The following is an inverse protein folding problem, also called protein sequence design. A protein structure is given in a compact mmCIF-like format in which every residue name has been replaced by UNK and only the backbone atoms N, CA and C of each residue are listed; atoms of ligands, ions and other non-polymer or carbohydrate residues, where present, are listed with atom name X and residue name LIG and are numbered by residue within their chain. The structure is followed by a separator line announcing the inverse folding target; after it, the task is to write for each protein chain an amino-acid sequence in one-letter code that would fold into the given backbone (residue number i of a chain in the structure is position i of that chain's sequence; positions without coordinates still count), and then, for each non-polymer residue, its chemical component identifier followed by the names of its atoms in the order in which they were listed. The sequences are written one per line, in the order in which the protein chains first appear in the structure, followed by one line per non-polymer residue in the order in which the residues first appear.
data_IF_308538048452
#
_entry.id   IF_308538048452
#
_cell.length_a   1.000
_cell.length_b   1.000
_cell.length_c   1.000
_cell.angle_alpha   90.00
_cell.angle_beta   90.00
_cell.angle_gamma   90.00
#
_symmetry.space_group_name_H-M   'P 1'
#
loop_
_entity.id
_entity.type
_entity.pdbx_description
1 polymer ?
#
# COMPACT_ATOMS: atom_id res chain seq x y z
N UNK A 1 26.33 22.66 -20.91
CA UNK A 1 25.95 22.30 -19.63
C UNK A 1 24.95 21.10 -19.85
N UNK A 2 25.78 20.26 -19.02
CA UNK A 2 25.25 18.74 -18.54
C UNK A 2 23.71 19.06 -17.28
N UNK A 3 22.60 19.02 -18.40
CA UNK A 3 21.27 18.69 -17.27
C UNK A 3 21.85 18.18 -16.20
N UNK A 4 22.28 18.49 -14.87
CA UNK A 4 21.99 17.79 -13.36
C UNK A 4 20.30 17.72 -13.05
N UNK A 5 19.95 16.61 -13.26
CA UNK A 5 18.66 15.78 -13.26
C UNK A 5 19.47 15.03 -11.88
N UNK A 6 19.33 15.68 -10.32
CA UNK A 6 19.67 15.02 -9.20
C UNK A 6 19.42 13.88 -9.05
N UNK A 7 20.31 12.90 -9.35
CA UNK A 7 19.94 11.90 -8.99
C UNK A 7 19.07 11.43 -7.81
N UNK A 8 17.71 11.38 -8.24
CA UNK A 8 16.42 11.33 -7.27
C UNK A 8 16.37 10.17 -6.53
N UNK A 9 16.33 10.67 -5.34
CA UNK A 9 16.35 9.93 -4.04
C UNK A 9 15.44 8.62 -4.01
N UNK A 10 15.84 7.22 -3.91
CA UNK A 10 14.75 6.22 -3.57
C UNK A 10 13.60 6.46 -3.07
N UNK A 11 13.77 7.27 -1.84
CA UNK A 11 12.47 7.67 -0.97
C UNK A 11 11.58 8.38 -1.43
N UNK A 12 12.54 9.45 -2.32
CA UNK A 12 11.25 10.68 -2.86
C UNK A 12 10.98 10.03 -4.26
N UNK A 13 11.56 9.01 -4.86
CA UNK A 13 10.63 8.30 -6.06
C UNK A 13 9.60 7.18 -5.70
N UNK A 14 9.61 6.95 -4.43
CA UNK A 14 8.67 5.90 -3.92
C UNK A 14 7.43 7.12 -3.44
N UNK A 15 7.91 7.83 -2.58
CA UNK A 15 7.03 9.12 -2.38
C UNK A 15 5.65 9.81 -3.09
N UNK A 16 7.12 10.09 -4.29
CA UNK A 16 6.04 10.71 -5.18
C UNK A 16 5.09 9.56 -6.53
N UNK A 17 5.89 8.35 -6.19
CA UNK A 17 4.77 7.11 -6.62
C UNK A 17 3.58 6.76 -6.15
N UNK A 18 3.80 6.62 -4.38
CA UNK A 18 2.56 6.46 -3.78
C UNK A 18 1.34 7.40 -3.81
N UNK A 19 2.32 9.06 -3.81
CA UNK A 19 1.08 10.40 -4.47
C UNK A 19 0.35 10.03 -5.86
N UNK A 20 1.15 9.53 -6.65
CA UNK A 20 0.81 9.88 -8.11
C UNK A 20 -0.91 8.53 -8.08
N UNK A 21 -0.15 7.37 -7.66
CA UNK A 21 -0.87 6.21 -7.73
C UNK A 21 -2.10 6.78 -6.65
N UNK A 22 -2.27 6.80 -5.60
CA UNK A 22 -3.27 7.63 -4.58
C UNK A 22 -4.39 8.38 -5.68
N UNK A 23 -3.84 9.64 -5.98
CA UNK A 23 -4.13 10.46 -6.88
C UNK A 23 -5.17 9.94 -8.09
N UNK A 24 -4.62 9.17 -8.53
CA UNK A 24 -4.90 8.09 -10.40
C UNK A 24 -6.30 7.35 -9.60
N UNK A 25 -6.28 6.89 -8.51
CA UNK A 25 -7.65 5.89 -7.54
C UNK A 25 -8.89 6.71 -6.93
N UNK A 26 -8.37 8.44 -7.57
CA UNK A 26 -9.47 9.24 -6.81
C UNK A 26 -9.53 8.70 -5.17
N UNK A 27 -8.25 8.81 -4.41
CA UNK A 27 -8.61 8.07 -2.71
C UNK A 27 -7.78 9.53 -2.22
N UNK A 28 -8.36 9.67 -0.91
CA UNK A 28 -8.17 10.69 -0.19
C UNK A 28 -7.38 10.30 0.88
N UNK A 29 -6.49 11.36 1.41
CA UNK A 29 -5.79 10.91 2.23
C UNK A 29 -6.12 9.98 3.37
N UNK A 30 -7.60 10.65 4.08
CA UNK A 30 -8.30 9.53 5.57
C UNK A 30 -8.70 8.60 4.45
N UNK A 31 -9.14 8.28 3.33
CA UNK A 31 -9.23 6.82 2.68
C UNK A 31 -8.32 5.66 2.62
N UNK A 32 -6.43 6.46 2.00
CA UNK A 32 -5.83 5.97 2.95
C UNK A 32 -5.49 5.93 4.32
N UNK A 33 -5.79 6.48 5.40
CA UNK A 33 -5.58 6.44 6.82
C UNK A 33 -6.14 4.98 6.91
N UNK A 34 -7.57 4.81 6.65
CA UNK A 34 -8.61 4.00 6.74
C UNK A 34 -7.54 2.36 6.40
N UNK A 35 -7.13 2.45 4.75
CA UNK A 35 -6.75 1.05 4.30
C UNK A 35 -5.52 0.86 5.32
N UNK A 36 -4.62 1.81 5.73
CA UNK A 36 -3.22 1.26 5.98
C UNK A 36 -3.04 1.15 7.97
N UNK A 37 -3.84 2.20 7.88
CA UNK A 37 -3.58 2.54 9.65
C UNK A 37 -2.87 3.14 10.27
N UNK A 38 -2.21 4.32 9.05
CA UNK A 38 -1.13 4.99 9.39
C UNK A 38 -1.78 6.50 9.69
N UNK A 39 -2.05 7.11 10.18
CA UNK A 39 -2.53 8.49 10.63
C UNK A 39 -2.20 9.54 9.10
N UNK A 40 -3.24 10.63 8.38
CA UNK A 40 -3.35 11.49 7.63
C UNK A 40 -1.85 12.07 7.47
N UNK A 41 -1.49 12.83 8.87
CA UNK A 41 -0.52 13.59 8.85
C UNK A 41 0.75 13.01 8.76
N UNK A 42 0.95 12.09 8.66
CA UNK A 42 1.89 11.16 8.41
C UNK A 42 2.25 10.80 7.08
N UNK A 43 1.07 10.20 6.41
CA UNK A 43 1.14 10.31 4.89
C UNK A 43 1.24 11.53 4.15
N UNK A 44 0.48 12.52 4.76
CA UNK A 44 1.15 13.94 3.80
C UNK A 44 2.83 14.57 4.29
N UNK A 45 3.30 13.90 4.96
CA UNK A 45 4.99 14.00 5.12
C UNK A 45 5.51 13.29 4.36
N UNK A 46 5.55 11.70 3.89
CA UNK A 46 5.64 10.68 3.39
C UNK A 46 5.63 11.42 2.34
N UNK A 47 4.16 12.00 1.47
CA UNK A 47 4.15 12.22 -0.04
C UNK A 47 4.59 13.46 -0.17
N UNK A 48 5.19 14.72 0.59
CA UNK A 48 5.58 15.70 0.96
C UNK A 48 7.56 15.11 0.75
N UNK A 49 7.85 13.58 0.66
CA UNK A 49 9.04 13.92 0.74
C UNK A 49 9.89 13.82 2.22
N UNK A 50 9.25 14.36 3.52
CA UNK A 50 9.65 14.63 4.80
C UNK A 50 9.72 12.85 5.43
N UNK A 51 10.96 12.55 5.48
CA UNK A 51 11.22 11.02 6.27
C UNK A 51 11.73 11.57 7.80
N UNK A 52 11.71 13.40 7.72
CA UNK A 52 12.51 13.20 9.18
C UNK A 52 11.64 13.39 10.77
N UNK A 53 10.15 13.00 10.21
CA UNK A 53 9.45 13.10 11.34
C UNK A 53 9.23 12.15 12.45
N UNK A 54 9.94 11.04 11.86
CA UNK A 54 9.73 9.72 12.94
C UNK A 54 11.24 8.79 12.36
N UNK A 55 11.62 7.86 13.48
CA UNK A 55 12.93 7.02 13.34
C UNK A 55 12.97 6.27 11.92
N UNK A 56 14.05 6.19 11.06
CA UNK A 56 13.71 5.15 10.04
C UNK A 56 13.43 4.33 9.87
N UNK A 57 13.40 2.93 10.65
CA UNK A 57 12.28 1.92 10.79
C UNK A 57 10.57 2.14 10.62
N UNK A 58 10.41 3.14 11.17
CA UNK A 58 8.80 3.70 11.54
C UNK A 58 8.53 4.01 10.12
N UNK A 59 9.35 4.80 9.55
CA UNK A 59 9.53 5.59 7.92
C UNK A 59 9.17 4.40 7.12
N UNK A 60 10.21 3.88 7.21
CA UNK A 60 10.39 2.22 6.15
C UNK A 60 9.01 1.43 6.38
N UNK A 61 8.60 0.87 7.76
CA UNK A 61 7.67 0.12 7.62
C UNK A 61 5.91 1.17 7.15
N UNK A 62 6.13 2.37 7.56
CA UNK A 62 4.80 2.77 6.86
C UNK A 62 4.99 3.01 5.32
N UNK A 63 6.40 3.50 4.73
CA UNK A 63 6.27 3.31 3.42
C UNK A 63 6.06 2.21 2.29
N UNK A 64 6.64 0.89 3.41
CA UNK A 64 6.05 -0.10 3.04
C UNK A 64 4.88 -0.58 2.79
N UNK A 65 3.88 -0.39 4.06
CA UNK A 65 2.19 -0.97 4.30
C UNK A 65 1.59 0.51 2.93
N UNK A 66 2.21 1.06 3.43
CA UNK A 66 1.32 1.99 1.65
C UNK A 66 1.79 1.41 0.37
N UNK A 67 3.07 1.35 -0.13
CA UNK A 67 3.10 0.78 -1.62
C UNK A 67 2.65 -0.59 -1.38
N UNK A 68 2.81 -1.34 -0.27
CA UNK A 68 1.47 -2.55 -0.46
C UNK A 68 0.29 -2.57 -0.95
N UNK A 69 -0.46 -1.44 -0.13
CA UNK A 69 -1.97 -1.53 -0.72
C UNK A 69 -2.25 -0.78 -1.87
N UNK A 70 -0.95 -0.14 -2.02
CA UNK A 70 -1.30 0.55 -3.35
C UNK A 70 -0.63 -0.41 -4.60
N UNK A 71 -0.26 -1.41 -4.59
CA UNK A 71 1.04 -2.11 -5.26
C UNK A 71 1.77 -1.35 -6.28
N UNK A 72 2.66 -0.32 -5.82
CA UNK A 72 3.29 0.59 -6.60
C UNK A 72 5.11 0.75 -5.99
N UNK A 73 5.14 -0.28 -5.80
CA UNK A 73 6.50 -0.49 -5.21
C UNK A 73 7.07 -2.35 -5.27
N UNK A 74 8.07 -2.30 -6.31
CA UNK A 74 8.89 -3.87 -6.26
C UNK A 74 9.48 -3.91 -4.96
N UNK A 75 9.87 -4.98 -4.76
CA UNK A 75 11.17 -5.61 -3.68
C UNK A 75 12.35 -4.83 -3.41
N UNK A 76 12.59 -4.63 -4.76
CA UNK A 76 14.00 -3.77 -5.03
C UNK A 76 13.88 -2.48 -4.65
N UNK A 77 12.93 -1.72 -4.72
CA UNK A 77 12.59 -0.56 -4.47
C UNK A 77 12.45 0.10 -3.20
N UNK A 78 11.70 -0.90 -2.32
CA UNK A 78 12.07 -1.04 -1.38
C UNK A 78 13.06 -1.41 -0.55
N UNK A 79 13.95 -2.19 -0.73
CA UNK A 79 15.19 -2.26 -0.27
C UNK A 79 16.00 -1.14 -1.03
N UNK A 80 15.78 -0.11 -2.33
CA UNK A 80 16.77 1.19 -1.80
C UNK A 80 16.53 1.67 -0.60
N UNK A 81 14.94 2.05 -0.74
CA UNK A 81 14.51 2.81 0.15
C UNK A 81 15.28 2.57 1.40
N UNK A 82 15.00 1.03 2.00
CA UNK A 82 15.56 0.76 3.04
C UNK A 82 17.23 0.96 3.69
N UNK A 83 18.19 0.77 2.30
CA UNK A 83 19.43 0.99 2.42
C UNK A 83 19.60 2.07 2.38
N UNK A 84 18.96 3.48 1.88
CA UNK A 84 19.18 4.35 1.96
C UNK A 84 18.70 5.52 3.53
N UNK A 85 17.43 4.70 4.54
CA UNK A 85 17.46 4.97 5.41
C UNK A 85 18.65 4.30 6.46
N UNK A 86 19.38 3.88 6.27
CA UNK A 86 20.48 3.26 7.18
C UNK A 86 20.09 1.82 7.65
N UNK A 87 19.05 1.52 7.31
CA UNK A 87 18.41 0.66 8.16
C UNK A 87 18.77 -0.65 7.68
N UNK A 88 19.68 -1.71 8.95
CA UNK A 88 20.70 -2.85 8.54
C UNK A 88 19.85 -3.93 7.96
N UNK A 89 20.41 -5.06 7.13
CA UNK A 89 19.40 -6.62 7.01
C UNK A 89 19.09 -7.61 8.06
N UNK A 90 17.78 -7.01 8.12
CA UNK A 90 17.31 -8.09 9.21
C UNK A 90 16.53 -9.46 8.46
N UNK A 91 17.55 -10.26 7.40
CA UNK A 91 17.25 -11.40 7.44
C UNK A 91 17.11 -12.82 8.02
N UNK A 92 17.41 -12.58 9.06
CA UNK A 92 16.78 -13.39 9.96
C UNK A 92 15.88 -13.72 10.46
N UNK A 93 14.85 -13.24 10.03
CA UNK A 93 13.20 -13.58 10.00
C UNK A 93 12.78 -14.43 9.19
N UNK A 94 12.84 -15.33 8.93
CA UNK A 94 12.32 -16.77 7.70
C UNK A 94 13.07 -17.71 7.76
N UNK A 95 13.46 -18.19 9.03
CA UNK A 95 12.74 -19.89 8.93
C UNK A 95 12.24 -20.11 10.11
N UNK A 96 10.82 -20.61 9.56
CA UNK A 96 10.49 -21.58 10.48
C UNK A 96 11.20 -22.53 10.76
N UNK A 97 11.88 -22.96 12.18
CA UNK A 97 12.33 -24.10 12.63
C UNK A 97 10.91 -25.18 12.22
N UNK A 98 11.02 -26.45 12.06
CA UNK A 98 10.21 -27.23 11.86
C UNK A 98 9.73 -27.41 13.12
N UNK A 99 8.17 -26.81 13.14
CA UNK A 99 7.70 -27.21 15.15
C UNK A 99 7.41 -28.74 15.22
N UNK A 100 8.13 -29.43 16.02
CA UNK A 100 8.27 -30.46 16.18
C UNK A 100 6.76 -30.67 17.19
N UNK A 101 6.10 -31.19 16.70
CA UNK A 101 4.15 -31.31 17.17
C UNK A 101 4.83 -32.31 18.02
N UNK A 102 4.50 -31.90 19.58
CA UNK A 102 3.87 -32.44 20.90
C UNK A 102 2.85 -31.81 21.45
N UNK A 103 1.65 -32.27 21.28
CA UNK A 103 0.18 -32.53 22.33
C UNK A 103 0.21 -31.49 23.87
N UNK A 104 -0.25 -30.72 22.98
CA UNK A 104 -2.16 -31.24 24.26
C UNK A 104 -2.04 -29.69 25.16
N UNK A 105 -3.65 -30.04 25.43
CA UNK A 105 -4.24 -28.72 26.28
C UNK A 105 -4.89 -27.70 26.33
N UNK A 106 -6.20 -27.28 26.43
CA UNK A 106 -6.65 -26.60 25.61
C UNK A 106 -7.70 -25.45 26.66
N UNK A 107 -8.22 -24.60 26.10
CA UNK A 107 -8.77 -23.88 26.91
C UNK A 107 -9.63 -22.24 25.56
N UNK A 108 -10.35 -22.45 25.05
CA UNK A 108 -11.50 -22.02 24.61
C UNK A 108 -12.12 -20.86 25.16
N UNK A 109 -12.25 -20.11 24.20
CA UNK A 109 -13.15 -19.00 24.57
C UNK A 109 -12.21 -17.85 24.19
N UNK A 110 -12.25 -16.53 23.25
CA UNK A 110 -14.09 -16.16 22.74
C UNK A 110 -13.94 -14.91 21.82
N UNK A 111 -15.02 -15.02 20.82
CA UNK A 111 -15.67 -13.74 20.05
C UNK A 111 -14.40 -13.10 19.44
N UNK A 112 -14.84 -13.06 17.86
CA UNK A 112 -15.53 -12.22 16.78
C UNK A 112 -15.27 -12.19 15.57
N UNK A 113 -16.62 -13.09 14.88
CA UNK A 113 -17.18 -13.16 13.83
C UNK A 113 -16.86 -11.81 12.71
N UNK A 114 -16.62 -12.25 11.59
CA UNK A 114 -17.37 -12.13 10.34
C UNK A 114 -17.10 -13.24 9.36
N UNK A 115 -18.01 -13.18 9.08
CA UNK A 115 -18.68 -14.07 7.75
C UNK A 115 -18.44 -13.49 6.61
N UNK A 116 -18.09 -14.34 5.43
CA UNK A 116 -18.37 -14.78 4.41
C UNK A 116 -19.56 -13.53 4.15
N UNK A 117 -18.85 -12.93 2.70
CA UNK A 117 -19.76 -12.50 1.80
C UNK A 117 -19.07 -12.51 0.22
N UNK A 118 -19.43 -13.39 0.20
CA UNK A 118 -19.07 -13.62 -1.31
C UNK A 118 -20.45 -12.86 -1.66
N UNK A 119 -20.27 -12.07 -2.99
CA UNK A 119 -21.80 -12.16 -4.54
C UNK A 119 -21.41 -11.27 -5.17
N UNK A 120 -20.87 -11.28 -6.12
CA UNK A 120 -21.30 -10.90 -7.28
C UNK A 120 -21.31 -9.08 -7.59
N UNK A 121 -20.47 -8.92 -8.23
CA UNK A 121 -20.79 -7.71 -9.32
C UNK A 121 -19.97 -8.09 -10.85
N UNK A 122 -21.27 -8.81 -10.83
CA UNK A 122 -21.01 -8.64 -12.72
C UNK A 122 -22.95 -8.29 -13.06
N UNK A 123 -23.43 -7.00 -12.95
CA UNK A 123 -24.43 -6.63 -13.46
C UNK A 123 -24.05 -5.06 -13.84
N UNK A 124 -23.11 -4.44 -12.98
CA UNK A 124 -23.19 -3.25 -13.91
C UNK A 124 -22.83 -2.96 -15.36
N UNK A 125 -21.68 -3.76 -15.71
CA UNK A 125 -20.90 -3.65 -17.14
C UNK A 125 -22.04 -3.98 -18.13
N UNK A 126 -23.18 -4.63 -18.33
CA UNK A 126 -24.15 -4.96 -19.18
C UNK A 126 -24.86 -3.24 -19.10
N UNK A 127 -25.37 -3.04 -18.11
CA UNK A 127 -25.96 -1.73 -17.90
C UNK A 127 -25.39 0.03 -18.80
N UNK A 128 -23.93 -0.05 -18.23
CA UNK A 128 -23.40 0.99 -18.98
C UNK A 128 -23.75 0.67 -20.60
N UNK A 129 -22.76 -0.27 -21.25
CA UNK A 129 -23.29 -0.66 -22.78
C UNK A 129 -24.30 -0.12 -23.23
N UNK A 130 -25.64 -0.77 -22.49
CA UNK A 130 -27.00 -0.07 -23.29
C UNK A 130 -27.11 1.26 -23.24
N UNK A 131 -26.76 1.79 -22.10
CA UNK A 131 -27.14 3.73 -22.07
C UNK A 131 -26.00 3.91 -22.83
N UNK A 132 -24.81 3.30 -23.48
CA UNK A 132 -23.83 4.34 -24.15
C UNK A 132 -24.88 4.22 -25.76
N UNK A 133 -25.28 3.14 -25.76
CA UNK A 133 -25.84 2.26 -26.89
C UNK A 133 -27.13 3.49 -27.69
N UNK A 134 -27.74 3.64 -26.51
CA UNK A 134 -28.98 4.19 -26.37
C UNK A 134 -28.96 6.07 -27.34
N UNK A 135 -27.77 6.56 -26.44
CA UNK A 135 -27.19 7.79 -26.58
C UNK A 135 -26.77 7.85 -27.94
N UNK A 136 -25.97 7.08 -28.18
CA UNK A 136 -25.99 7.23 -29.86
C UNK A 136 -26.67 7.30 -30.60
N UNK A 137 -27.72 6.90 -30.40
CA UNK A 137 -29.14 6.27 -31.30
C UNK A 137 -29.78 7.54 -31.36
N UNK A 138 -30.30 8.34 -30.35
CA UNK A 138 -30.55 9.62 -30.28
C UNK A 138 -29.91 10.75 -30.44
N UNK A 139 -28.62 10.60 -30.89
CA UNK A 139 -27.94 11.78 -31.23
C UNK A 139 -27.81 11.47 -32.86
N UNK A 140 -28.59 10.72 -33.90
CA UNK A 140 -28.39 10.24 -35.27
C UNK A 140 -29.87 11.16 -35.76
#
# INVERSE_FOLDING_TARGET
MPDENPTQSALEQLARSLRQARLQRDLSVDDIERLVNVRSAHIEKLEAGDFSFLPPLYVYSHLRKYAGELGVASEEQLEACRKELGIPDSRFSTKPAPAEQSAGVGKSLNASGSKRVTVLIVAGTALALALVALAVLLLR
#
